data_IF_468091904344
#
_entry.id   IF_468091904344
#
_cell.length_a   1.000
_cell.length_b   1.000
_cell.length_c   1.000
_cell.angle_alpha   90.00
_cell.angle_beta   90.00
_cell.angle_gamma   90.00
#
_symmetry.space_group_name_H-M   'P 1'
#
loop_
_entity.id
_entity.type
_entity.pdbx_description
1 polymer ?
#
# COMPACT_ATOMS: atom_id res chain seq x y z
N UNK A 1 16.33 9.39 -5.74
CA UNK A 1 18.18 9.89 -5.14
C UNK A 1 18.78 10.30 -6.52
N UNK A 2 18.36 9.95 -7.69
CA UNK A 2 18.66 10.47 -8.43
C UNK A 2 18.50 11.61 -8.87
N UNK A 3 17.24 11.95 -8.76
CA UNK A 3 16.65 13.59 -9.24
C UNK A 3 17.40 14.62 -8.10
N UNK A 4 17.97 14.30 -6.87
CA UNK A 4 18.30 14.77 -5.51
C UNK A 4 20.33 14.89 -5.99
N UNK A 5 20.76 13.63 -6.62
CA UNK A 5 22.22 13.53 -6.71
C UNK A 5 22.00 14.61 -8.05
N UNK A 6 21.28 14.75 -8.93
CA UNK A 6 21.70 15.57 -10.15
C UNK A 6 21.39 17.05 -10.45
N UNK A 7 20.90 17.59 -8.77
CA UNK A 7 20.90 18.84 -8.49
C UNK A 7 19.51 18.96 -8.91
N UNK A 8 18.54 18.25 -9.47
CA UNK A 8 17.07 19.27 -10.45
C UNK A 8 16.13 18.44 -8.73
N UNK A 9 16.24 18.45 -7.69
CA UNK A 9 15.32 18.46 -6.29
C UNK A 9 14.35 19.23 -6.56
N UNK A 10 13.44 19.35 -7.38
CA UNK A 10 12.03 20.56 -7.07
C UNK A 10 10.89 19.30 -6.31
N UNK A 11 10.38 20.81 -5.82
CA UNK A 11 9.10 20.69 -4.92
C UNK A 11 7.96 19.50 -6.28
N UNK A 12 8.47 19.51 -7.31
CA UNK A 12 7.15 19.53 -8.55
C UNK A 12 7.55 17.78 -8.63
N UNK A 13 9.21 17.38 -7.59
CA UNK A 13 9.51 16.02 -8.20
C UNK A 13 8.57 15.05 -7.38
N UNK A 14 8.44 15.30 -6.16
CA UNK A 14 7.89 14.56 -5.73
C UNK A 14 5.99 13.99 -5.95
N UNK A 15 5.42 14.99 -6.65
CA UNK A 15 4.23 15.23 -7.55
C UNK A 15 4.48 13.84 -8.62
N UNK A 16 5.68 14.10 -9.37
CA UNK A 16 6.29 13.39 -10.75
C UNK A 16 6.30 11.97 -10.34
N UNK A 17 6.56 11.39 -8.96
CA UNK A 17 7.19 10.44 -8.39
C UNK A 17 5.66 9.67 -7.38
N UNK A 18 4.86 10.21 -6.67
CA UNK A 18 3.78 10.28 -5.75
C UNK A 18 2.64 9.62 -6.95
N UNK A 19 2.60 10.58 -8.23
CA UNK A 19 1.33 9.98 -8.69
C UNK A 19 1.41 9.06 -9.44
N UNK A 20 2.27 8.41 -10.63
CA UNK A 20 2.47 7.47 -10.76
C UNK A 20 2.32 6.17 -9.97
N UNK A 21 2.69 6.50 -9.43
CA UNK A 21 3.05 5.51 -8.07
C UNK A 21 1.81 5.07 -7.01
N UNK A 22 0.35 6.46 -7.34
CA UNK A 22 -0.63 5.84 -6.56
C UNK A 22 -1.55 5.65 -7.59
N UNK A 23 -1.23 5.26 -9.17
CA UNK A 23 -2.05 4.80 -9.79
C UNK A 23 -1.33 3.47 -9.49
N UNK A 24 -0.18 3.44 -9.89
CA UNK A 24 0.38 1.69 -10.04
C UNK A 24 0.32 0.88 -9.23
N UNK A 25 0.08 0.99 -8.05
CA UNK A 25 0.07 0.01 -6.76
C UNK A 25 -1.65 -0.26 -7.24
N UNK A 26 -3.00 0.56 -7.41
CA UNK A 26 -3.95 0.22 -7.03
C UNK A 26 -4.31 -0.69 -8.64
N UNK A 27 -3.68 -0.46 -9.71
CA UNK A 27 -4.13 -1.17 -10.63
C UNK A 27 -3.25 -2.92 -10.73
N UNK A 28 -2.06 -2.88 -9.79
CA UNK A 28 -1.60 -3.66 -9.87
C UNK A 28 -1.93 -5.03 -8.52
N UNK A 29 -2.62 -4.78 -7.37
CA UNK A 29 -3.38 -5.16 -6.93
C UNK A 29 -4.82 -5.21 -7.02
N UNK A 30 -5.47 -4.77 -7.66
CA UNK A 30 -6.58 -5.28 -8.82
C UNK A 30 -6.53 -5.97 -10.02
N UNK A 31 -5.28 -5.93 -10.55
CA UNK A 31 -4.87 -7.01 -11.45
C UNK A 31 -5.14 -7.92 -10.85
N UNK A 32 -4.11 -8.74 -9.79
CA UNK A 32 -3.51 -9.72 -9.30
C UNK A 32 -5.05 -10.27 -8.82
N UNK A 33 -6.34 -9.47 -8.17
CA UNK A 33 -7.39 -10.31 -7.95
C UNK A 33 -8.42 -10.44 -9.20
N UNK A 34 -8.20 -10.39 -10.23
CA UNK A 34 -8.65 -10.86 -11.19
C UNK A 34 -7.52 -12.45 -11.66
N UNK A 35 -6.38 -12.32 -11.16
CA UNK A 35 -5.20 -13.60 -11.42
C UNK A 35 -5.77 -14.60 -10.92
N UNK A 36 -6.21 -14.29 -9.42
CA UNK A 36 -6.80 -15.39 -8.43
C UNK A 36 -7.35 -16.20 -8.69
N UNK A 37 -8.63 -16.11 -9.97
CA UNK A 37 -9.16 -17.38 -10.28
C UNK A 37 -10.28 -17.85 -8.80
N UNK A 38 -10.60 -17.37 -8.20
CA UNK A 38 -11.31 -17.90 -6.91
C UNK A 38 -12.62 -17.13 -6.99
N UNK A 39 -13.25 -17.36 -5.80
CA UNK A 39 -14.62 -16.80 -5.69
C UNK A 39 -14.57 -15.74 -4.74
N UNK A 40 -14.51 -14.12 -5.05
CA UNK A 40 -14.05 -13.29 -4.19
C UNK A 40 -13.07 -12.59 -4.12
N UNK A 41 -12.03 -13.48 -5.81
CA UNK A 41 -10.79 -12.76 -6.08
C UNK A 41 -10.31 -11.03 -6.33
N UNK A 42 -11.37 -10.81 -7.55
CA UNK A 42 -11.56 -9.34 -7.88
C UNK A 42 -12.08 -8.58 -6.87
N UNK A 43 -12.95 -8.46 -6.12
CA UNK A 43 -13.47 -8.17 -4.96
C UNK A 43 -12.17 -7.83 -3.67
N UNK A 44 -11.55 -9.15 -3.30
CA UNK A 44 -10.25 -8.98 -2.32
C UNK A 44 -9.21 -8.40 -3.06
N UNK A 45 -9.12 -8.00 -4.59
CA UNK A 45 -7.73 -6.78 -5.07
C UNK A 45 -8.06 -5.71 -4.85
N UNK A 46 -9.40 -5.73 -5.29
CA UNK A 46 -10.13 -4.31 -4.97
C UNK A 46 -10.26 -3.55 -4.06
N UNK A 47 -10.30 -4.63 -2.29
CA UNK A 47 -10.77 -4.16 -1.64
C UNK A 47 -8.99 -3.64 -1.27
N UNK A 48 -7.96 -4.69 -1.27
CA UNK A 48 -6.12 -4.33 -1.41
C UNK A 48 -6.11 -2.93 -1.83
N UNK A 49 -6.54 -2.76 -2.86
CA UNK A 49 -6.35 -1.68 -3.89
C UNK A 49 -7.01 -0.44 -3.09
N UNK A 50 -8.20 -0.40 -2.89
CA UNK A 50 -8.25 0.65 -2.32
C UNK A 50 -7.51 1.05 -0.63
N UNK A 51 -7.44 0.05 -0.18
CA UNK A 51 -6.46 -0.11 0.94
C UNK A 51 -5.32 0.73 1.09
N UNK A 52 -4.68 0.21 -0.23
CA UNK A 52 -3.27 0.90 -0.53
C UNK A 52 -3.51 2.47 -0.97
N UNK A 53 -4.77 2.83 -1.85
CA UNK A 53 -4.89 4.39 -2.05
C UNK A 53 -5.22 5.05 -0.32
N UNK A 54 -5.89 4.61 0.42
CA UNK A 54 -6.28 4.56 2.05
C UNK A 54 -5.16 5.21 2.10
N UNK A 55 -3.91 4.21 2.71
CA UNK A 55 -3.39 4.68 3.61
C UNK A 55 -2.08 5.71 2.80
N UNK A 56 -2.19 5.67 1.59
CA UNK A 56 -1.32 7.24 0.58
C UNK A 56 -2.07 8.31 1.29
N UNK A 57 -3.32 8.32 1.36
CA UNK A 57 -4.59 9.84 1.20
C UNK A 57 -4.32 10.18 2.67
N UNK A 58 -4.57 9.09 3.84
CA UNK A 58 -3.90 9.40 5.15
C UNK A 58 -2.68 9.63 5.49
N UNK A 59 -1.71 9.39 4.71
CA UNK A 59 -0.02 10.40 4.97
C UNK A 59 -0.47 11.93 4.34
N UNK A 60 -1.12 11.99 3.31
CA UNK A 60 -1.28 13.12 2.90
C UNK A 60 -2.40 14.18 3.75
N UNK A 61 -3.19 13.50 3.81
CA UNK A 61 -4.56 14.38 5.15
C UNK A 61 -3.12 14.69 6.21
N UNK A 62 -2.51 13.76 6.96
CA UNK A 62 -1.64 14.27 8.03
C UNK A 62 -1.05 15.35 8.40
N UNK A 63 -0.45 15.37 6.71
CA UNK A 63 0.43 16.82 6.23
C UNK A 63 -0.20 17.91 6.42
N UNK A 64 -1.54 18.09 5.28
CA UNK A 64 -2.13 18.80 4.89
C UNK A 64 -3.08 19.64 6.43
N UNK A 65 -3.50 18.95 7.32
CA UNK A 65 -4.03 19.24 8.40
C UNK A 65 -2.61 20.06 9.95
N UNK A 66 -1.87 19.87 9.20
CA UNK A 66 -0.45 20.41 9.76
C UNK A 66 0.09 19.34 11.51
N UNK A 67 -0.28 17.95 11.11
CA UNK A 67 0.24 17.13 12.41
C UNK A 67 1.43 16.37 11.72
N UNK A 68 2.12 16.25 10.44
CA UNK A 68 2.98 16.26 9.94
C UNK A 68 3.08 15.01 8.73
N UNK A 69 4.07 13.97 8.88
CA UNK A 69 4.27 12.52 7.98
C UNK A 69 4.42 11.73 8.99
N UNK A 70 3.93 10.62 8.53
CA UNK A 70 3.84 9.28 9.47
C UNK A 70 3.88 8.35 8.39
N UNK A 71 4.85 7.22 8.58
CA UNK A 71 5.31 6.14 7.50
C UNK A 71 5.23 4.86 8.82
N UNK A 72 4.78 4.99 9.76
CA UNK A 72 4.57 4.09 10.64
C UNK A 72 3.25 3.47 9.85
N UNK A 73 3.46 1.66 9.94
CA UNK A 73 2.25 0.80 9.95
C UNK A 73 2.91 -0.59 9.19
N UNK A 74 2.43 -2.12 9.39
CA UNK A 74 2.99 -2.63 8.99
C UNK A 74 3.32 -2.72 7.09
N UNK A 75 2.31 -2.51 6.77
CA UNK A 75 2.03 -2.31 5.40
C UNK A 75 2.21 -1.04 4.70
N UNK A 76 3.19 -0.39 4.71
CA UNK A 76 3.92 0.23 4.20
C UNK A 76 4.20 -0.01 2.52
N UNK A 77 4.29 1.15 1.69
CA UNK A 77 4.55 0.89 0.80
C UNK A 77 5.00 -0.45 -0.17
N UNK A 78 6.44 -0.37 0.37
CA UNK A 78 7.77 -1.34 0.39
C UNK A 78 7.51 -2.91 0.77
N UNK A 79 6.88 -2.55 1.60
CA UNK A 79 6.15 -4.19 2.38
C UNK A 79 4.71 -4.76 1.30
N UNK A 80 3.98 -3.81 0.58
CA UNK A 80 3.07 -4.27 0.11
C UNK A 80 3.48 -5.02 -1.56
N UNK A 81 4.30 -4.08 -2.06
CA UNK A 81 5.20 -4.59 -3.21
C UNK A 81 5.82 -5.29 -3.16
N UNK A 82 6.76 -5.90 -1.71
CA UNK A 82 7.66 -7.37 -1.53
C UNK A 82 5.93 -8.03 -1.32
N UNK A 83 5.09 -7.97 -0.46
CA UNK A 83 4.47 -9.09 -0.50
C UNK A 83 4.46 -9.35 -1.90
N UNK A 84 3.36 -8.82 -2.51
CA UNK A 84 3.20 -9.09 -3.72
C UNK A 84 3.79 -9.53 -5.12
N UNK A 85 5.22 -9.48 -5.04
CA UNK A 85 6.45 -9.67 -5.78
C UNK A 85 6.37 -11.33 -5.10
N UNK A 86 6.57 -11.63 -3.86
CA UNK A 86 6.90 -12.67 -3.18
C UNK A 86 5.81 -13.48 -3.64
N UNK A 87 4.30 -13.27 -3.67
CA UNK A 87 3.66 -14.13 -3.98
C UNK A 87 3.46 -14.09 -5.69
N UNK A 88 3.70 -13.59 -6.43
CA UNK A 88 4.16 -13.69 -7.47
C UNK A 88 5.19 -15.16 -8.16
N UNK A 89 6.00 -15.21 -6.67
CA UNK A 89 7.21 -15.85 -7.14
C UNK A 89 6.86 -17.29 -6.80
N UNK A 90 6.17 -17.45 -5.21
CA UNK A 90 5.67 -18.65 -5.08
C UNK A 90 4.76 -18.88 -5.82
N UNK A 91 3.83 -18.25 -6.74
CA UNK A 91 3.03 -18.71 -7.08
C UNK A 91 3.49 -19.70 -8.68
N UNK A 92 4.62 -19.10 -9.23
CA UNK A 92 5.58 -19.51 -10.37
C UNK A 92 5.81 -21.14 -9.87
N UNK A 93 6.27 -20.76 -8.49
CA UNK A 93 7.04 -22.27 -8.02
C UNK A 93 6.19 -23.64 -7.80
N UNK A 94 5.08 -22.96 -7.16
CA UNK A 94 3.73 -24.01 -6.75
C UNK A 94 3.38 -24.23 -8.54
N UNK A 95 3.12 -23.56 -9.34
CA UNK A 95 2.66 -23.82 -10.77
C UNK A 95 3.59 -24.84 -11.10
N UNK A 96 5.16 -24.33 -11.35
CA UNK A 96 5.76 -25.35 -11.79
C UNK A 96 6.09 -26.88 -11.15
N UNK A 97 5.82 -26.95 -9.80
CA UNK A 97 5.70 -28.68 -8.96
C UNK A 97 4.40 -28.94 -9.25
N UNK A 98 3.43 -27.98 -10.31
CA UNK A 98 2.01 -28.89 -10.50
C UNK A 98 1.07 -28.99 -8.99
N UNK A 99 1.64 -28.23 -8.15
CA UNK A 99 0.77 -28.15 -6.43
C UNK A 99 -0.75 -27.69 -6.77
N UNK A 100 -1.62 -26.92 -7.81
CA UNK A 100 -2.33 -26.66 -8.17
C UNK A 100 -2.87 -25.64 -7.08
N UNK A 101 -2.40 -25.01 -5.79
CA UNK A 101 -2.36 -23.92 -4.94
C UNK A 101 -2.26 -22.39 -5.44
N UNK A 102 -1.80 -22.32 -6.11
CA UNK A 102 -1.30 -20.82 -6.86
C UNK A 102 -2.67 -20.14 -6.43
N UNK A 103 -3.73 -20.12 -6.63
CA UNK A 103 -5.25 -19.48 -6.38
C UNK A 103 -4.97 -19.18 -5.09
N UNK A 104 -5.05 -19.95 -4.19
CA UNK A 104 -4.90 -20.16 -2.45
C UNK A 104 -3.82 -19.09 -2.10
N UNK A 105 -2.42 -19.08 -2.84
CA UNK A 105 -1.45 -18.48 -2.24
C UNK A 105 -1.48 -16.86 -2.65
N UNK A 106 -2.49 -16.89 -3.89
CA UNK A 106 -2.56 -15.52 -4.32
C UNK A 106 -3.30 -14.63 -3.29
N UNK A 107 -4.56 -14.94 -3.35
CA UNK A 107 -5.25 -14.98 -2.34
C UNK A 107 -5.33 -14.24 -0.78
N UNK A 108 -4.25 -15.56 -0.38
CA UNK A 108 -3.57 -15.01 0.79
C UNK A 108 -3.12 -13.92 1.22
N UNK A 109 -2.16 -13.70 0.42
CA UNK A 109 -1.19 -12.37 -0.36
C UNK A 109 -2.44 -11.09 -0.20
N UNK A 110 -3.19 -11.29 -1.43
CA UNK A 110 -4.30 -9.94 -1.08
C UNK A 110 -5.10 -9.64 0.01
N UNK A 111 -5.53 -10.80 0.90
CA UNK A 111 -6.20 -10.41 2.37
C UNK A 111 -4.91 -10.22 3.42
N UNK A 112 -3.87 -10.74 3.36
CA UNK A 112 -2.72 -10.18 4.60
C UNK A 112 -2.59 -8.30 3.68
N UNK A 113 -2.63 -8.38 2.79
CA UNK A 113 -2.07 -7.01 2.19
C UNK A 113 -3.50 -6.11 2.26
N UNK A 114 -4.47 -6.17 2.26
CA UNK A 114 -5.83 -5.74 2.77
C UNK A 114 -5.78 -5.65 4.24
N UNK A 115 -6.03 -6.59 4.65
CA UNK A 115 -5.67 -6.66 6.54
C UNK A 115 -4.23 -5.88 7.00
N UNK A 116 -3.14 -5.74 6.27
CA UNK A 116 -2.22 -5.06 6.91
C UNK A 116 -2.20 -3.67 6.32
N UNK A 117 -2.99 -2.93 5.34
CA UNK A 117 -3.55 -1.74 4.84
C UNK A 117 -4.35 -1.11 6.21
N UNK A 118 -5.65 -2.03 6.59
CA UNK A 118 -6.26 -1.39 7.54
C UNK A 118 -5.99 -1.64 8.46
N UNK A 119 -5.07 -1.76 9.24
CA UNK A 119 -4.20 -1.40 10.31
C UNK A 119 -3.27 -0.03 10.02
N UNK A 120 -2.76 -0.24 9.08
CA UNK A 120 -1.89 0.72 8.58
C UNK A 120 -2.68 1.84 8.82
N UNK A 121 -3.79 2.25 8.13
CA UNK A 121 -4.76 3.01 8.08
C UNK A 121 -5.08 3.61 10.04
N UNK A 122 -5.33 2.98 10.27
CA UNK A 122 -5.68 3.28 11.79
C UNK A 122 -4.74 3.51 12.66
N UNK A 123 -3.89 3.22 12.81
CA UNK A 123 -2.50 3.62 13.81
C UNK A 123 -2.15 4.79 12.81
N UNK A 124 -2.10 5.33 11.10
CA UNK A 124 -1.68 6.36 11.55
C UNK A 124 -2.94 7.38 11.76
N UNK A 125 -4.21 7.23 11.65
CA UNK A 125 -5.50 7.99 11.76
C UNK A 125 -4.98 8.17 13.10
N UNK A 126 -5.18 7.32 14.12
CA UNK A 126 -5.06 7.59 15.85
C UNK A 126 -3.76 8.01 15.78
N UNK A 127 -2.27 8.20 15.40
CA UNK A 127 -0.86 9.42 15.29
C UNK A 127 -1.38 10.93 14.92
N UNK A 128 -1.81 10.80 14.12
CA UNK A 128 -2.42 12.35 13.42
C UNK A 128 -3.52 13.13 14.31
N UNK A 129 -4.66 12.29 15.14
CA UNK A 129 -5.74 12.76 15.90
C UNK A 129 -4.90 12.96 17.34
N UNK A 130 -3.53 12.46 18.12
CA UNK A 130 -2.70 12.58 19.21
C UNK A 130 -2.20 13.49 18.92
N UNK A 131 -1.82 13.87 17.73
CA UNK A 131 -0.62 15.03 17.42
C UNK A 131 -1.67 16.15 17.54
N UNK A 132 -2.63 16.01 16.84
CA UNK A 132 -3.53 17.90 16.91
C UNK A 132 -4.03 18.08 18.18
N UNK A 133 -5.05 16.64 18.79
CA UNK A 133 -4.77 17.20 20.15
C UNK A 133 -3.78 17.98 21.00
N UNK A 134 -2.56 16.66 20.84
CA UNK A 134 -1.62 17.59 21.95
C UNK A 134 -1.20 19.17 21.46
N UNK A 135 -1.11 19.25 20.09
CA UNK A 135 -1.00 20.78 19.67
C UNK A 135 -1.98 21.81 19.92
N UNK A 136 -3.11 21.57 20.18
CA UNK A 136 -4.35 21.78 20.30
C UNK A 136 -4.85 22.22 22.19
N UNK A 137 -4.20 21.35 22.98
CA UNK A 137 -3.72 21.70 24.79
C UNK A 137 -2.48 22.67 24.82
N UNK A 138 -1.55 22.52 23.75
CA UNK A 138 -0.09 23.21 24.20
C UNK A 138 -0.43 25.01 23.86
N UNK A 139 -1.46 24.87 22.67
CA UNK A 139 -2.28 26.51 22.54
C UNK A 139 -3.10 27.10 24.14
#
# INVERSE_FOLDING_TARGET
>A
MVAVEGGRGGPAGEVFNDLPDRLADPILLAAAGYGVNLWWGPELGWLAAAGALLTAYVRVLGRSVGAGTYYTGPMAKQHRMAVLTAACVVCLIVAWIGMGLRHWVMFAALALIAAGCAVTVVRRVRLIVRDLEAKARAR
#
